data_IF_025838635379
#
_entry.id   IF_025838635379
#
_cell.length_a   1.000
_cell.length_b   1.000
_cell.length_c   1.000
_cell.angle_alpha   90.00
_cell.angle_beta   90.00
_cell.angle_gamma   90.00
#
_symmetry.space_group_name_H-M   'P 1'
#
loop_
_entity.id
_entity.type
_entity.pdbx_description
1 polymer ?
#
# COMPACT_ATOMS: atom_id res chain seq x y z
N UNK A 1 13.68 -15.09 -14.13
CA UNK A 1 11.94 -14.74 -14.04
C UNK A 1 11.22 -16.29 -13.94
N UNK A 2 10.13 -15.96 -12.95
CA UNK A 2 9.42 -17.04 -12.73
C UNK A 2 8.37 -16.98 -12.87
N UNK A 3 7.97 -18.33 -13.27
CA UNK A 3 6.04 -18.24 -13.31
C UNK A 3 5.41 -19.03 -12.75
N UNK A 4 4.29 -18.65 -12.65
CA UNK A 4 3.45 -19.45 -11.84
C UNK A 4 2.15 -19.57 -11.64
N UNK A 5 1.21 -20.13 -10.93
CA UNK A 5 -0.14 -19.86 -10.29
C UNK A 5 0.03 -18.61 -8.88
N UNK A 6 -1.07 -17.99 -9.32
CA UNK A 6 -1.54 -17.37 -8.14
C UNK A 6 -1.36 -17.91 -6.83
N UNK A 7 -1.61 -18.62 -6.26
CA UNK A 7 -1.28 -18.84 -4.76
C UNK A 7 0.32 -19.50 -4.37
N UNK A 8 1.71 -19.75 -5.64
CA UNK A 8 2.41 -19.66 -5.48
C UNK A 8 3.22 -18.30 -5.49
N UNK A 9 2.30 -17.11 -5.92
CA UNK A 9 2.92 -16.10 -5.88
C UNK A 9 2.71 -15.55 -4.49
N UNK A 10 1.05 -15.72 -4.02
CA UNK A 10 1.19 -15.44 -2.64
C UNK A 10 2.18 -15.81 -1.33
N UNK A 11 2.81 -17.39 -1.58
CA UNK A 11 3.29 -17.86 -0.60
C UNK A 11 4.82 -17.27 -0.64
N UNK A 12 5.06 -16.98 -1.77
CA UNK A 12 6.29 -16.70 -2.02
C UNK A 12 6.18 -15.28 -0.96
N UNK A 13 5.33 -14.40 -1.49
CA UNK A 13 5.56 -12.89 -0.91
C UNK A 13 5.02 -13.08 0.69
N UNK A 14 4.49 -13.46 1.02
CA UNK A 14 4.11 -14.58 2.54
C UNK A 14 5.72 -14.67 3.44
N UNK A 15 6.25 -15.69 2.32
CA UNK A 15 7.77 -16.15 2.79
C UNK A 15 8.88 -15.04 2.89
N UNK A 16 8.08 -14.50 2.24
CA UNK A 16 9.45 -12.82 1.76
C UNK A 16 9.09 -11.60 3.31
N UNK A 17 7.98 -11.83 3.54
CA UNK A 17 7.58 -10.92 4.73
C UNK A 17 8.11 -11.73 6.07
N UNK A 18 7.81 -12.59 6.28
CA UNK A 18 8.44 -13.51 7.10
C UNK A 18 9.79 -13.99 7.49
N UNK A 19 10.95 -13.29 6.00
CA UNK A 19 11.86 -13.85 6.49
C UNK A 19 13.03 -12.57 6.82
N UNK A 20 11.62 -11.39 6.92
CA UNK A 20 11.97 -9.75 7.23
C UNK A 20 11.89 -9.71 8.58
N UNK A 21 13.27 -9.65 9.44
CA UNK A 21 13.69 -9.32 10.92
C UNK A 21 13.65 -8.03 11.76
N UNK A 22 12.74 -7.00 11.75
CA UNK A 22 12.64 -5.79 12.41
C UNK A 22 12.13 -5.65 13.74
N UNK A 23 12.43 -4.90 14.43
CA UNK A 23 12.18 -4.54 15.93
C UNK A 23 10.85 -3.65 15.84
N UNK A 24 10.26 -3.77 14.60
CA UNK A 24 8.99 -3.19 14.59
C UNK A 24 7.74 -3.46 13.22
N UNK A 25 6.77 -3.40 13.22
CA UNK A 25 6.13 -3.73 12.08
C UNK A 25 6.37 -3.87 10.60
N UNK A 26 6.60 -4.93 9.95
CA UNK A 26 7.00 -4.88 8.89
C UNK A 26 6.12 -4.33 8.13
N UNK A 27 6.37 -3.37 7.07
CA UNK A 27 5.97 -2.49 6.13
C UNK A 27 6.37 -3.22 4.56
N UNK A 28 5.04 -3.14 4.20
CA UNK A 28 4.96 -3.67 2.91
C UNK A 28 4.38 -2.92 1.86
N UNK A 29 4.74 -2.27 0.84
CA UNK A 29 4.06 -1.21 -0.78
C UNK A 29 3.71 -2.35 -1.66
N UNK A 30 3.00 -2.28 -1.96
CA UNK A 30 2.28 -2.72 -3.35
C UNK A 30 2.08 -1.47 -4.23
N UNK A 31 2.96 -1.14 -5.07
CA UNK A 31 3.13 0.04 -5.78
C UNK A 31 2.46 -1.19 -7.60
N UNK A 32 2.40 -0.31 -8.26
CA UNK A 32 1.70 -0.24 -9.75
C UNK A 32 0.97 0.58 -10.58
N UNK A 33 0.96 0.74 -11.88
CA UNK A 33 -0.37 1.18 -12.35
C UNK A 33 -1.90 1.44 -11.47
N UNK A 34 -2.82 2.21 -12.25
CA UNK A 34 -4.14 1.67 -11.74
C UNK A 34 -4.73 0.32 -12.57
N UNK A 35 -5.77 0.03 -11.77
CA UNK A 35 -6.04 -1.16 -12.19
C UNK A 35 -5.13 -2.61 -12.65
N UNK A 36 -4.01 -2.38 -12.06
CA UNK A 36 -3.17 -3.56 -12.15
C UNK A 36 -3.19 -4.81 -11.34
N UNK A 37 -4.43 -4.55 -10.25
CA UNK A 37 -4.98 -5.73 -9.41
C UNK A 37 -4.21 -5.49 -8.12
N UNK A 38 -3.34 -4.35 -7.56
CA UNK A 38 -2.81 -4.45 -6.62
C UNK A 38 -3.47 -4.37 -4.97
N UNK A 39 -5.28 -4.44 -4.75
CA UNK A 39 -6.00 -4.11 -3.78
C UNK A 39 -6.20 -5.27 -4.00
N UNK A 40 -6.42 -5.70 -4.67
CA UNK A 40 -6.77 -7.93 -4.89
C UNK A 40 -5.48 -8.51 -4.48
N UNK A 41 -4.61 -8.13 -4.67
CA UNK A 41 -2.87 -8.50 -4.54
C UNK A 41 -2.97 -8.52 -2.71
N UNK A 42 -3.07 -7.62 -2.19
CA UNK A 42 -3.07 -6.65 -1.07
C UNK A 42 -3.73 -7.55 0.04
N UNK A 43 -4.91 -7.73 -0.71
CA UNK A 43 -6.06 -8.16 0.10
C UNK A 43 -6.06 -10.19 0.31
N UNK A 44 -6.05 -10.52 -0.66
CA UNK A 44 -5.52 -11.81 -1.05
C UNK A 44 -4.32 -12.45 0.16
N UNK A 45 -2.95 -11.33 -0.30
CA UNK A 45 -2.25 -11.77 0.78
C UNK A 45 -2.09 -11.43 1.86
N UNK A 46 -3.31 -10.76 2.16
CA UNK A 46 -3.39 -10.34 3.76
C UNK A 46 -4.07 -11.41 4.31
N UNK A 47 -5.08 -12.35 3.85
CA UNK A 47 -5.42 -13.52 3.83
C UNK A 47 -4.66 -14.72 4.41
N UNK A 48 -3.38 -14.82 3.31
CA UNK A 48 -2.35 -16.05 3.79
C UNK A 48 -1.82 -15.31 4.85
N UNK A 49 -1.85 -14.33 4.86
CA UNK A 49 -0.56 -13.55 6.61
C UNK A 49 -1.52 -13.98 7.41
N UNK A 50 -2.64 -13.60 7.59
CA UNK A 50 -3.69 -14.22 8.65
C UNK A 50 -4.09 -15.40 8.92
N UNK A 51 -4.06 -16.41 7.81
CA UNK A 51 -4.01 -17.73 8.11
C UNK A 51 -2.94 -18.48 8.56
N UNK A 52 -1.79 -18.11 8.91
CA UNK A 52 -0.33 -18.01 9.14
C UNK A 52 -0.20 -17.47 10.72
N UNK A 53 -1.20 -16.56 11.38
CA UNK A 53 -1.69 -16.28 12.50
C UNK A 53 -0.73 -14.64 12.70
N UNK A 54 -0.74 -13.86 11.62
CA UNK A 54 0.21 -12.76 11.68
C UNK A 54 -1.38 -11.60 12.02
N UNK A 55 -0.80 -10.93 12.34
CA UNK A 55 -1.88 -9.03 12.58
C UNK A 55 -1.65 -8.29 11.10
N UNK A 56 -2.63 -8.08 10.50
CA UNK A 56 -2.58 -7.51 8.91
C UNK A 56 -3.28 -6.09 9.40
N UNK A 57 -2.41 -5.40 8.93
CA UNK A 57 -2.97 -3.93 8.72
C UNK A 57 -3.39 -3.82 7.66
N UNK A 58 -4.51 -2.94 6.85
CA UNK A 58 -4.10 -3.12 5.84
C UNK A 58 -5.25 -1.28 5.05
N UNK A 59 -4.23 -0.90 4.27
CA UNK A 59 -4.30 0.28 4.07
C UNK A 59 -4.07 0.37 2.61
N UNK A 60 -4.87 1.64 2.03
CA UNK A 60 -4.39 2.29 0.65
C UNK A 60 -3.94 3.47 0.62
N UNK A 61 -3.50 3.96 -0.55
CA UNK A 61 -2.68 5.41 -0.50
C UNK A 61 -4.45 6.36 -0.93
N UNK A 62 -5.25 6.26 -1.21
CA UNK A 62 -6.27 6.56 -1.52
C UNK A 62 -6.80 7.10 -0.30
N UNK A 63 -6.26 6.61 0.97
CA UNK A 63 -7.26 6.85 2.18
C UNK A 63 -6.61 8.51 2.60
N UNK A 64 -4.92 8.65 2.00
CA UNK A 64 -4.49 10.06 2.13
C UNK A 64 -4.49 10.81 0.88
N UNK A 65 -5.60 10.90 0.22
CA UNK A 65 -5.55 12.07 -0.62
C UNK A 65 -5.42 13.39 -0.08
N UNK A 66 -5.01 14.49 -0.64
CA UNK A 66 -5.29 15.68 -0.63
C UNK A 66 -6.73 16.21 -1.08
N UNK A 67 -7.79 17.32 -0.48
CA UNK A 67 -8.31 17.65 -1.27
C UNK A 67 -8.59 18.40 -2.63
N UNK A 68 -9.80 17.96 -2.94
CA UNK A 68 -10.10 18.17 -4.55
C UNK A 68 -9.54 19.55 -5.11
N UNK A 69 -9.97 20.70 -4.10
CA UNK A 69 -9.88 21.56 -4.01
C UNK A 69 -7.84 21.80 -4.50
N UNK A 70 -6.68 21.07 -3.88
CA UNK A 70 -5.41 20.75 -4.05
C UNK A 70 -5.37 20.14 -5.19
N UNK A 71 -5.93 18.88 -5.39
CA UNK A 71 -5.78 17.68 -6.53
C UNK A 71 -6.19 17.95 -7.83
N UNK A 72 -6.93 19.40 -7.80
CA UNK A 72 -7.09 19.36 -9.22
C UNK A 72 -7.19 20.78 -9.50
N UNK A 73 -6.16 21.84 -8.65
CA UNK A 73 -5.98 23.44 -8.78
C UNK A 73 -5.25 23.56 -10.56
N UNK A 74 -4.31 21.91 -10.83
CA UNK A 74 -4.00 22.00 -12.34
C UNK A 74 -5.34 21.68 -12.84
N UNK A 75 -6.03 21.11 -12.92
CA UNK A 75 -7.22 20.76 -14.13
C UNK A 75 -7.34 19.26 -13.54
N UNK A 76 -8.87 18.80 -13.96
CA UNK A 76 -9.18 17.64 -13.91
C UNK A 76 -8.05 16.30 -14.20
N UNK A 77 -7.76 16.64 -15.58
CA UNK A 77 -7.12 16.43 -16.60
C UNK A 77 -5.82 16.06 -16.62
N UNK A 78 -4.93 16.44 -15.28
CA UNK A 78 -3.83 16.89 -15.94
C UNK A 78 -3.22 16.00 -15.09
N UNK A 79 -2.08 15.04 -15.64
CA UNK A 79 -1.37 14.47 -15.57
C UNK A 79 0.03 15.03 -14.03
N UNK A 80 0.26 15.73 -14.86
CA UNK A 80 1.50 16.32 -13.64
C UNK A 80 0.90 16.27 -11.88
N UNK A 81 -0.15 17.39 -12.10
CA UNK A 81 -1.15 17.22 -10.84
C UNK A 81 -1.68 16.19 -10.60
N UNK A 82 -2.12 14.68 -11.17
CA UNK A 82 -2.01 13.57 -10.45
C UNK A 82 -0.73 12.85 -9.95
N UNK A 83 0.30 13.52 -10.38
CA UNK A 83 1.70 13.05 -9.63
C UNK A 83 1.76 13.69 -8.55
N UNK A 84 2.14 14.93 -8.35
CA UNK A 84 2.27 15.65 -7.68
C UNK A 84 1.51 16.25 -6.28
N UNK A 85 -0.27 16.12 -6.74
CA UNK A 85 -0.67 16.72 -6.02
C UNK A 85 -1.86 16.00 -5.67
N UNK A 86 -1.62 14.62 -5.65
CA UNK A 86 -2.76 13.88 -5.33
C UNK A 86 -3.01 12.92 -3.92
N UNK A 87 -1.63 13.14 -3.52
CA UNK A 87 -1.88 12.77 -2.05
C UNK A 87 -1.33 13.50 -0.88
N UNK A 88 -1.75 12.82 0.41
CA UNK A 88 -0.80 13.86 1.68
C UNK A 88 0.38 12.78 2.25
N UNK A 89 1.28 12.65 1.57
CA UNK A 89 2.49 11.91 1.89
C UNK A 89 3.14 12.29 3.47
N UNK A 90 2.96 13.43 3.79
CA UNK A 90 3.12 14.23 5.41
C UNK A 90 2.18 13.15 6.37
N UNK A 91 0.98 13.45 5.67
CA UNK A 91 0.04 12.87 6.48
C UNK A 91 0.01 11.27 6.72
N UNK A 92 0.34 10.99 5.51
CA UNK A 92 0.65 9.14 5.52
C UNK A 92 2.20 8.95 6.51
N UNK A 93 2.83 9.77 6.50
CA UNK A 93 4.11 9.30 7.60
C UNK A 93 3.42 9.28 8.95
N UNK A 94 2.96 10.74 9.24
CA UNK A 94 3.07 10.96 10.70
C UNK A 94 1.89 10.28 11.53
N UNK A 95 0.84 9.61 10.71
CA UNK A 95 -0.30 8.84 10.49
C UNK A 95 0.27 7.09 10.80
N UNK A 96 0.76 6.89 9.70
CA UNK A 96 0.91 5.80 9.64
C UNK A 96 2.34 4.91 9.40
N UNK A 97 3.12 5.65 8.54
CA UNK A 97 4.76 4.95 8.02
C UNK A 97 5.79 5.54 9.05
N UNK A 98 5.58 6.31 9.86
CA UNK A 98 6.14 6.85 10.71
C UNK A 98 6.33 6.00 12.20
N UNK A 99 4.58 5.68 12.60
CA UNK A 99 4.20 5.10 14.13
C UNK A 99 4.71 3.29 14.16
N UNK A 100 4.56 3.01 12.49
CA UNK A 100 4.55 1.54 12.56
C UNK A 100 6.11 1.24 11.97
N UNK A 101 7.19 2.19 12.11
CA UNK A 101 8.54 2.53 11.51
C UNK A 101 9.80 2.02 12.89
N UNK A 102 11.19 1.73 12.08
CA UNK A 102 12.13 2.17 13.26
C UNK A 102 11.98 3.31 14.32
N UNK A 103 11.70 2.88 15.39
CA UNK A 103 11.38 4.14 16.68
C UNK A 103 9.82 4.53 16.96
N UNK A 104 8.79 3.57 16.05
CA UNK A 104 7.55 3.96 16.22
C UNK A 104 6.82 3.71 17.32
N UNK A 105 5.75 3.93 17.89
CA UNK A 105 5.15 3.51 19.00
C UNK A 105 4.28 2.77 18.96
N UNK A 106 3.64 2.22 17.75
CA UNK A 106 3.11 1.26 17.01
C UNK A 106 1.77 2.32 17.05
N UNK A 107 1.17 3.40 17.48
CA UNK A 107 0.03 3.88 17.45
C UNK A 107 -0.43 5.02 16.16
N UNK A 108 -1.81 4.00 15.43
CA UNK A 108 -1.38 4.49 13.69
C UNK A 108 -2.79 4.68 13.73
N UNK A 109 -3.18 5.54 12.31
CA UNK A 109 -4.27 5.31 11.93
C UNK A 109 -4.48 5.12 10.21
N UNK A 110 -5.48 4.27 9.56
CA UNK A 110 -5.44 3.69 8.43
C UNK A 110 -5.88 5.31 7.23
N UNK A 111 -6.17 6.18 7.96
CA UNK A 111 -7.27 6.82 6.80
C UNK A 111 -6.88 8.84 7.72
N UNK A 112 -6.62 9.34 6.91
CA UNK A 112 -6.59 11.03 7.28
C UNK A 112 -7.79 11.36 6.62
N UNK A 113 -8.45 10.72 5.48
CA UNK A 113 -8.89 11.66 4.22
C UNK A 113 -10.57 10.55 4.12
N UNK A 114 -11.48 11.21 3.61
CA UNK A 114 -12.69 11.15 3.72
C UNK A 114 -12.91 11.35 1.65
N UNK A 115 -12.63 10.56 0.96
CA UNK A 115 -12.91 11.06 -0.99
C UNK A 115 -14.36 11.40 -1.19
N UNK A 116 -14.99 10.85 -0.29
CA UNK A 116 -16.55 10.99 -0.86
C UNK A 116 -17.25 12.06 0.26
N UNK A 117 -17.27 12.25 1.21
CA UNK A 117 -17.21 13.10 1.73
C UNK A 117 -16.18 14.89 1.44
N UNK A 118 -15.22 14.92 0.72
CA UNK A 118 -14.23 15.66 0.63
C UNK A 118 -13.41 16.31 1.81
N UNK A 119 -13.49 15.54 3.07
CA UNK A 119 -13.01 15.99 4.04
C UNK A 119 -11.97 15.30 4.40
N UNK A 120 -10.99 15.73 5.60
CA UNK A 120 -10.53 14.98 6.61
C UNK A 120 -11.17 14.48 7.35
N UNK A 121 -10.53 12.86 8.00
CA UNK A 121 -11.21 12.01 8.46
C UNK A 121 -10.43 12.16 10.05
N UNK A 122 -11.16 11.79 11.15
CA UNK A 122 -10.91 11.28 12.38
C UNK A 122 -10.75 10.40 12.65
N UNK A 123 -9.92 9.11 12.09
CA UNK A 123 -10.13 8.10 12.19
C UNK A 123 -9.43 7.35 14.08
N UNK A 124 -10.09 6.92 14.67
CA UNK A 124 -10.11 6.65 16.22
C UNK A 124 -8.48 5.96 15.86
N UNK A 125 -7.83 5.88 16.99
CA UNK A 125 -5.85 5.77 16.92
C UNK A 125 -5.97 4.34 17.50
N UNK A 126 -5.14 3.47 16.74
CA UNK A 126 -5.38 2.06 17.49
C UNK A 126 -4.12 1.99 17.52
N UNK A 127 -3.44 0.30 18.51
CA UNK A 127 -2.08 0.11 18.52
C UNK A 127 -1.72 -1.12 17.67
N UNK A 128 -0.75 -1.34 17.29
CA UNK A 128 -0.10 -2.67 16.42
C UNK A 128 0.47 -3.10 17.56
N UNK A 129 0.56 -4.46 17.29
CA UNK A 129 1.25 -5.91 18.22
C UNK A 129 3.19 -5.68 16.99
N UNK A 130 3.85 -6.22 18.11
CA UNK A 130 5.18 -5.83 17.15
C UNK A 130 5.84 -5.95 15.81
N UNK A 131 5.00 -7.11 15.86
CA UNK A 131 5.56 -8.21 14.48
C UNK A 131 4.13 -8.36 13.37
N UNK A 132 3.59 -7.08 13.55
CA UNK A 132 2.55 -7.02 12.73
C UNK A 132 2.80 -6.46 10.96
N UNK A 133 2.47 -7.16 10.36
CA UNK A 133 2.44 -6.23 8.90
C UNK A 133 1.29 -5.58 8.66
N UNK A 134 2.18 -4.21 7.74
CA UNK A 134 1.29 -3.28 7.19
C UNK A 134 0.95 -3.84 5.54
N UNK A 135 0.32 -4.23 4.77
CA UNK A 135 0.40 -4.38 3.31
C UNK A 135 -0.20 -2.98 3.39
N UNK A 136 0.14 -1.84 2.74
CA UNK A 136 -0.01 -1.00 1.76
C UNK A 136 -0.09 -0.68 -0.03
N UNK A 137 -1.29 -0.49 -0.48
CA UNK A 137 -1.16 -0.42 -1.64
C UNK A 137 -1.63 1.02 -2.41
N UNK A 138 -1.13 1.03 -3.79
CA UNK A 138 -1.21 2.01 -3.95
C UNK A 138 -0.47 2.50 -5.82
N UNK A 139 -1.16 3.67 -5.88
CA UNK A 139 0.65 4.39 -6.92
C UNK A 139 1.42 4.81 -6.45
N UNK A 140 2.27 5.27 -7.18
CA UNK A 140 3.66 6.10 -6.87
C UNK A 140 4.28 5.52 -4.78
N UNK A 141 4.81 4.35 -4.66
CA UNK A 141 4.96 4.36 -3.97
C UNK A 141 6.23 4.38 -3.82
N UNK A 142 6.57 3.99 -5.37
CA UNK A 142 8.56 3.98 -4.77
C UNK A 142 9.28 5.47 -4.81
N UNK A 143 8.60 6.61 -4.87
CA UNK A 143 9.15 7.67 -4.89
C UNK A 143 9.67 7.93 -3.71
N UNK A 144 10.45 9.20 -3.45
CA UNK A 144 11.99 9.08 -2.53
C UNK A 144 11.24 9.72 -1.11
N UNK A 145 10.29 10.34 -1.26
CA UNK A 145 9.68 10.60 -0.24
C UNK A 145 8.97 8.94 0.51
N UNK A 146 8.92 8.36 0.14
CA UNK A 146 8.31 6.93 0.26
C UNK A 146 8.95 5.53 0.29
N UNK A 147 10.32 5.70 -0.10
CA UNK A 147 10.67 4.77 -0.72
C UNK A 147 11.98 3.84 0.39
N UNK A 148 11.95 4.77 1.50
CA UNK A 148 12.87 4.23 2.86
C UNK A 148 11.76 3.47 4.19
N UNK A 149 10.52 3.85 3.30
CA UNK A 149 9.79 3.72 4.71
C UNK A 149 8.86 2.10 4.80
N UNK A 150 9.62 1.24 3.25
CA UNK A 150 8.95 -0.03 2.72
C UNK A 150 10.01 -1.14 3.14
N UNK A 151 9.69 -1.63 4.15
CA UNK A 151 10.55 -2.82 4.21
C UNK A 151 10.67 -4.15 3.08
N UNK A 152 9.58 -4.29 2.29
CA UNK A 152 9.21 -4.77 1.22
C UNK A 152 8.44 -4.39 0.30
N UNK A 153 9.27 -3.92 -0.78
CA UNK A 153 8.48 -3.13 -2.03
C UNK A 153 8.30 -4.64 -3.51
N UNK A 154 6.98 -4.15 -3.64
CA UNK A 154 6.07 -4.91 -4.73
C UNK A 154 5.86 -4.37 -5.82
N UNK A 155 6.05 -4.34 -6.96
CA UNK A 155 5.60 -3.68 -7.91
C UNK A 155 5.07 -4.61 -9.09
N UNK A 156 3.57 -4.57 -9.19
CA UNK A 156 3.06 -4.81 -10.37
C UNK A 156 2.55 -4.11 -11.56
N UNK A 157 3.45 -4.63 -12.82
CA UNK A 157 3.69 -4.50 -13.95
C UNK A 157 2.27 -4.90 -15.13
N UNK A 158 1.80 -4.20 -15.67
CA UNK A 158 0.57 -4.40 -16.50
C UNK A 158 0.81 -3.93 -17.88
N UNK A 159 0.77 -3.93 -18.60
CA UNK A 159 0.60 -3.18 -20.17
C UNK A 159 -0.45 -2.07 -19.96
N UNK A 160 -0.32 -0.41 -20.17
CA UNK A 160 -1.09 0.52 -20.13
C UNK A 160 -2.45 0.18 -20.91
N UNK A 161 -2.77 -0.50 -22.03
CA UNK A 161 -3.91 -1.37 -23.10
C UNK A 161 -4.84 -2.07 -21.52
N UNK A 162 -3.71 -2.61 -21.44
CA UNK A 162 -4.71 -3.83 -20.10
C UNK A 162 -4.99 -2.78 -18.30
N UNK A 163 -4.49 -1.70 -18.30
CA UNK A 163 -5.17 -0.92 -17.27
C UNK A 163 -6.47 -0.26 -17.95
N UNK A 164 -6.10 0.12 -19.41
CA UNK A 164 -7.21 0.64 -19.89
C UNK A 164 -8.42 -0.47 -20.17
N UNK A 165 -8.46 -1.21 -20.66
CA UNK A 165 -9.27 -2.83 -20.53
C UNK A 165 -9.83 -2.88 -19.54
N UNK A 166 -9.33 -3.06 -18.81
CA UNK A 166 -9.77 -3.45 -16.81
C UNK A 166 -10.49 -2.24 -16.51
N UNK A 167 -10.06 -0.90 -16.44
CA UNK A 167 -10.89 0.41 -16.18
C UNK A 167 -12.01 0.16 -17.02
N UNK A 168 -12.07 0.47 -18.15
CA UNK A 168 -13.43 0.06 -19.16
C UNK A 168 -14.79 -0.64 -18.06
N UNK A 169 -14.02 -1.49 -17.84
CA UNK A 169 -14.71 -3.00 -17.21
C UNK A 169 -15.38 -2.19 -16.16
N UNK A 170 -14.63 -1.78 -14.98
CA UNK A 170 -14.63 -1.51 -13.67
C UNK A 170 -15.04 -0.12 -13.28
N UNK A 171 -14.78 0.86 -14.23
CA UNK A 171 -14.93 2.13 -13.74
C UNK A 171 -16.06 2.76 -14.60
N UNK A 172 -16.81 2.27 -15.27
CA UNK A 172 -17.88 2.53 -16.29
C UNK A 172 -19.11 2.24 -15.92
N UNK A 173 -20.07 2.90 -15.60
CA UNK A 173 -21.20 3.02 -14.87
C UNK A 173 -22.50 4.44 -15.37
N UNK A 174 -23.49 4.06 -14.99
CA UNK A 174 -24.70 5.07 -14.72
C UNK A 174 -23.82 6.88 -15.42
N UNK A 175 -23.40 7.01 -13.96
CA UNK A 175 -22.89 8.04 -13.94
C UNK A 175 -21.45 8.37 -14.68
N UNK A 176 -20.46 7.46 -15.06
CA UNK A 176 -19.40 7.97 -15.90
C UNK A 176 -19.59 7.05 -17.53
N UNK A 177 -19.42 6.85 -18.25
CA UNK A 177 -19.64 6.58 -19.49
C UNK A 177 -18.49 5.94 -20.12
N UNK A 178 -18.20 5.01 -20.70
CA UNK A 178 -17.12 4.32 -21.14
C UNK A 178 -16.06 5.18 -21.45
N UNK A 179 -16.95 6.02 -22.36
CA UNK A 179 -15.70 7.00 -22.88
C UNK A 179 -15.10 8.07 -22.03
N UNK A 180 -15.76 8.36 -21.20
CA UNK A 180 -15.14 9.05 -20.07
C UNK A 180 -14.06 9.07 -19.58
N UNK A 181 -14.48 7.55 -19.14
CA UNK A 181 -13.51 6.46 -17.78
C UNK A 181 -12.05 6.24 -19.46
N UNK A 182 -12.59 6.00 -20.45
CA UNK A 182 -11.01 5.98 -21.27
C UNK A 182 -10.43 7.45 -21.61
N UNK A 183 -11.45 8.61 -21.54
CA UNK A 183 -10.55 10.11 -21.84
C UNK A 183 -9.54 10.43 -20.60
N UNK A 184 -10.29 9.82 -19.58
CA UNK A 184 -9.19 10.16 -18.48
C UNK A 184 -8.67 9.15 -17.96
N UNK A 185 -8.44 8.05 -17.85
CA UNK A 185 -7.57 7.16 -18.26
C UNK A 185 -6.57 7.39 -19.10
N UNK A 186 -6.98 7.82 -20.48
CA UNK A 186 -5.50 7.97 -21.40
C UNK A 186 -5.18 9.89 -20.76
N UNK A 187 -5.57 11.05 -20.54
CA UNK A 187 -4.87 11.98 -20.25
C UNK A 187 -4.33 12.42 -18.72
N UNK A 188 -4.99 11.89 -17.91
CA UNK A 188 -4.41 11.56 -16.80
C UNK A 188 -3.63 10.93 -16.32
N UNK A 189 -4.53 9.29 -16.23
CA UNK A 189 -3.71 8.18 -15.16
C UNK A 189 -3.09 7.34 -16.09
N UNK A 190 -2.44 7.40 -17.18
CA UNK A 190 -1.41 6.58 -18.44
C UNK A 190 -0.47 7.45 -18.08
N UNK A 191 -0.41 8.95 -18.50
CA UNK A 191 0.34 9.72 -18.73
C UNK A 191 1.03 10.09 -17.24
N UNK A 192 0.30 10.10 -16.12
CA UNK A 192 1.32 10.79 -14.67
C UNK A 192 1.91 8.94 -14.27
N UNK A 193 1.34 8.24 -14.79
CA UNK A 193 2.44 6.34 -14.71
C UNK A 193 3.49 6.44 -15.59
N UNK A 194 3.45 7.13 -16.72
CA UNK A 194 4.40 7.34 -17.84
C UNK A 194 5.47 8.34 -17.10
N UNK A 195 5.41 9.25 -17.11
CA UNK A 195 5.92 10.14 -15.91
C UNK A 195 6.96 9.76 -14.84
N UNK A 196 5.66 9.16 -14.02
CA UNK A 196 6.67 8.44 -12.56
C UNK A 196 7.49 7.01 -13.29
N UNK A 197 7.30 6.56 -14.73
CA UNK A 197 8.54 5.30 -14.83
C UNK A 197 9.31 6.18 -15.85
N UNK A 198 9.17 7.28 -16.13
CA UNK A 198 10.06 7.99 -16.45
C UNK A 198 11.55 8.71 -15.85
N UNK A 199 10.89 9.47 -14.84
CA UNK A 199 11.14 10.26 -13.25
C UNK A 199 11.55 9.52 -12.60
N UNK A 200 11.04 8.16 -11.77
CA UNK A 200 11.79 7.31 -11.03
C UNK A 200 12.10 6.28 -10.89
N UNK A 201 11.88 5.37 -11.78
CA UNK A 201 12.07 4.20 -12.36
C UNK A 201 11.72 2.96 -11.38
N UNK A 202 10.63 3.32 -10.82
CA UNK A 202 9.86 2.14 -9.80
C UNK A 202 10.50 0.56 -9.64
N UNK A 203 10.16 0.16 -11.03
CA UNK A 203 10.78 -1.34 -11.70
C UNK A 203 11.79 -1.28 -11.03
N UNK A 204 13.02 -0.88 -11.40
CA UNK A 204 14.19 -1.10 -10.90
C UNK A 204 14.75 -0.90 -9.09
N UNK A 205 13.73 0.12 -8.13
CA UNK A 205 13.82 -0.13 -6.89
C UNK A 205 12.72 -1.23 -6.48
N UNK A 206 11.83 -1.79 -6.70
CA UNK A 206 11.45 -3.27 -6.20
C UNK A 206 12.10 -4.38 -5.98
N UNK A 207 11.74 -4.88 -4.73
CA UNK A 207 12.38 -6.13 -4.60
C UNK A 207 11.61 -7.72 -5.07
N UNK A 208 10.41 -7.24 -4.94
CA UNK A 208 9.77 -8.43 -6.71
C UNK A 208 9.10 -7.55 -7.57
N UNK A 209 9.04 -7.98 -8.43
CA UNK A 209 8.20 -7.65 -9.48
C UNK A 209 7.45 -8.44 -10.39
N UNK A 210 5.89 -8.03 -10.50
CA UNK A 210 4.77 -8.96 -10.79
C UNK A 210 4.29 -8.34 -11.97
N UNK A 211 4.69 -8.93 -13.17
CA UNK A 211 3.80 -9.31 -14.39
C UNK A 211 2.32 -9.80 -13.95
N UNK A 212 1.50 -8.69 -13.75
CA UNK A 212 0.39 -9.33 -13.71
C UNK A 212 -0.56 -8.75 -15.19
N UNK A 213 -0.40 -8.94 -15.74
CA UNK A 213 -1.40 -9.14 -17.04
C UNK A 213 -2.72 -10.78 -17.42
N UNK A 214 -2.58 -11.71 -16.48
CA UNK A 214 -3.21 -12.50 -16.52
C UNK A 214 -2.87 -13.03 -14.70
N UNK A 215 -4.32 -12.30 -14.07
CA UNK A 215 -3.61 -12.33 -12.67
C UNK A 215 -3.52 -14.10 -11.98
N UNK A 216 -4.41 -15.07 -12.92
CA UNK A 216 -4.48 -16.45 -12.25
C UNK A 216 -2.59 -17.29 -13.09
N UNK A 217 -2.26 -16.41 -13.66
CA UNK A 217 -0.75 -16.99 -14.01
C UNK A 217 0.34 -15.93 -14.11
N UNK A 218 0.50 -14.99 -13.02
CA UNK A 218 1.61 -14.08 -12.90
C UNK A 218 2.69 -14.40 -13.37
N UNK A 219 3.56 -13.70 -13.44
CA UNK A 219 5.10 -13.88 -13.53
C UNK A 219 5.92 -13.30 -12.45
N UNK A 220 6.70 -13.42 -12.10
CA UNK A 220 7.60 -12.24 -11.28
C UNK A 220 9.52 -12.97 -11.29
N UNK A 221 9.94 -11.49 -11.00
CA UNK A 221 10.99 -11.74 -10.37
C UNK A 221 11.57 -11.06 -9.34
N UNK A 222 12.33 -11.63 -8.44
CA UNK A 222 12.82 -11.31 -6.89
C UNK A 222 13.91 -10.84 -7.44
N UNK A 223 14.42 -9.75 -7.02
CA UNK A 223 15.89 -9.16 -7.33
C UNK A 223 17.19 -8.94 -6.25
N UNK A 224 16.02 -8.46 -4.98
CA UNK A 224 16.93 -8.44 -3.34
C UNK A 224 16.21 -9.40 -2.91
N UNK A 225 16.31 -9.88 -1.84
CA UNK A 225 16.85 -10.73 -0.91
C UNK A 225 15.92 -9.64 0.18
N UNK A 226 14.96 -9.44 1.40
CA UNK A 226 14.19 -8.96 2.09
C UNK A 226 15.56 -8.18 2.67
N UNK A 227 15.02 -7.08 3.26
CA UNK A 227 16.53 -6.27 4.28
C UNK A 227 16.46 -6.84 5.05
N UNK A 228 17.39 -7.73 5.81
CA UNK A 228 17.80 -7.98 7.36
C UNK A 228 18.23 -6.81 7.58
N UNK A 229 17.60 -6.34 8.95
CA UNK A 229 17.87 -4.69 9.69
C UNK A 229 19.58 -4.24 9.62
N UNK A 230 19.81 -3.47 9.08
CA UNK A 230 21.37 -3.05 9.21
C UNK A 230 21.26 -2.75 10.96
N UNK A 231 22.04 -3.35 11.58
CA UNK A 231 22.57 -3.22 13.21
C UNK A 231 22.97 -1.92 12.90
N UNK A 232 21.91 -0.72 13.91
CA UNK A 232 22.50 -0.38 14.49
C UNK A 232 23.80 -0.39 15.66
N UNK A 233 25.02 -0.10 15.07
CA UNK A 233 26.08 -0.12 16.45
C UNK A 233 26.06 1.13 16.89
N UNK A 234 25.70 0.29 18.61
CA UNK A 234 25.13 1.20 19.45
C UNK A 234 26.41 2.28 20.36
N UNK A 235 25.98 3.35 20.43
CA UNK A 235 26.51 3.77 21.70
C UNK A 235 25.62 3.60 22.78
N UNK A 236 26.69 3.54 23.82
CA UNK A 236 25.79 2.81 25.29
C UNK A 236 25.51 4.14 26.09
N UNK A 237 24.26 3.88 26.76
CA UNK A 237 24.20 4.66 27.66
C UNK A 237 23.11 4.10 29.04
N UNK A 238 24.36 4.11 29.24
CA UNK A 238 23.65 3.12 31.13
C UNK A 238 22.29 3.95 31.89
N UNK A 239 21.67 3.19 32.46
CA UNK A 239 20.25 3.10 33.22
C UNK A 239 19.04 2.72 33.53
N UNK A 240 19.51 2.26 34.94
CA UNK A 240 19.13 0.93 35.58
C UNK A 240 17.61 1.51 36.04
N UNK A 241 16.67 0.66 35.97
CA UNK A 241 15.18 0.77 36.57
C UNK A 241 14.50 0.10 36.27
N UNK A 242 14.00 -0.98 37.70
CA UNK A 242 13.86 -2.09 37.41
C UNK A 242 12.07 -2.22 38.00
N UNK A 243 10.84 -2.64 37.68
CA UNK A 243 9.43 -1.90 38.10
C UNK A 243 8.55 -3.16 37.42
N UNK A 244 8.46 -3.98 38.30
CA UNK A 244 7.05 -5.75 37.91
C UNK A 244 6.17 -4.83 37.99
N UNK A 245 4.95 -5.60 37.13
CA UNK A 245 3.52 -5.28 37.16
C UNK A 245 2.96 -6.69 36.09
N UNK A 246 2.55 -7.29 37.13
CA UNK A 246 1.73 -8.73 36.52
C UNK A 246 0.23 -8.67 35.70
N UNK A 247 0.37 -9.26 34.98
CA UNK A 247 -0.71 -9.95 34.23
C UNK A 247 -2.41 -9.67 34.08
N UNK A 248 -2.57 -9.52 32.62
CA UNK A 248 -4.10 -10.19 32.46
C UNK A 248 -4.38 -10.05 30.75
N UNK A 249 -4.81 -11.27 30.45
CA UNK A 249 -5.07 -11.46 28.90
C UNK A 249 -6.84 -11.06 28.64
N UNK A 250 -6.74 -10.89 26.95
CA UNK A 250 -7.77 -10.92 26.47
C UNK A 250 -7.38 -10.86 25.21
N UNK A 251 -7.59 -11.61 24.45
CA UNK A 251 -8.82 -12.45 24.39
C UNK A 251 -9.58 -11.42 22.74
N UNK A 252 -9.22 -11.55 21.52
CA UNK A 252 -10.45 -11.58 20.70
C UNK A 252 -10.04 -9.95 19.68
N UNK A 253 -9.71 -10.28 18.47
CA UNK A 253 -9.31 -9.16 17.74
C UNK A 253 -8.60 -9.51 16.16
N UNK A 254 -9.43 -10.11 15.48
CA UNK A 254 -9.75 -10.66 14.29
C UNK A 254 -10.37 -9.32 13.30
N UNK A 255 -9.16 -8.49 12.83
CA UNK A 255 -9.86 -7.75 11.75
C UNK A 255 -10.06 -6.47 12.32
N UNK A 256 -8.80 -5.78 12.67
CA UNK A 256 -8.70 -4.43 13.48
C UNK A 256 -8.47 -3.19 11.85
N UNK A 257 -8.41 -3.62 10.49
CA UNK A 257 -9.07 -2.52 9.69
C UNK A 257 -9.36 -3.36 8.59
N UNK A 258 -10.77 -3.83 8.58
CA UNK A 258 -11.68 -3.58 7.82
C UNK A 258 -12.60 -2.92 8.25
N UNK A 259 -12.38 -1.51 8.26
CA UNK A 259 -13.06 -0.56 7.85
C UNK A 259 -13.91 0.17 7.08
N UNK A 260 -15.27 0.15 7.02
CA UNK A 260 -16.20 0.60 6.12
C UNK A 260 -15.96 0.18 5.00
N UNK A 261 -16.20 -0.73 4.01
CA UNK A 261 -15.87 -1.49 2.83
C UNK A 261 -17.47 -2.26 2.76
N UNK A 262 -17.93 -2.37 3.56
CA UNK A 262 -19.22 -3.57 3.23
C UNK A 262 -21.16 -2.37 3.60
N UNK A 263 -20.41 -1.72 3.08
CA UNK A 263 -21.73 -0.59 2.29
C UNK A 263 -21.87 -0.04 1.29
N UNK A 264 -21.08 0.26 0.66
CA UNK A 264 -21.24 0.95 -0.54
C UNK A 264 -20.72 0.50 -2.45
N UNK A 265 -20.56 -1.16 -1.76
CA UNK A 265 -21.18 -1.63 -3.38
C UNK A 265 -22.26 -1.96 -3.31
N UNK A 266 -23.92 -1.67 -2.76
CA UNK A 266 -24.62 -1.85 -3.24
C UNK A 266 -25.20 0.06 -3.34
N UNK A 267 -24.77 0.47 -3.89
CA UNK A 267 -25.26 1.78 -5.01
C UNK A 267 -24.40 2.16 -5.82
N UNK A 268 -25.06 1.69 -6.96
CA UNK A 268 -24.49 2.09 -8.71
C UNK A 268 -23.47 1.13 -9.61
#
# INVERSE_FOLDING_TARGET
MGTGTRGELLELLADSVAAIAHPHPTRVGIDGPPAAGKTTLADELGDVLRARGRFVVRAQIEDFLLPEAIRFRRGKDDPEGCFHDSFDFDGLHRSLLGPLGAGGDRKFRCAVYDRYADAAVAEPLRTAPPDAVLLFDGVFLMRPELIDAWDLRVFLSVPFETTLARARVRDTNASRPAAEVERRYRSRYIRSQQYYLDTIGPVGLADVVVRNAVPNRPEWTVRTPPRAAAGTSGRAGVGTGTGSGTGAGAGAGADACACARAEVSRAE
#
